data_IF_851762440703
#
_entry.id   IF_851762440703
#
_cell.length_a   1.000
_cell.length_b   1.000
_cell.length_c   1.000
_cell.angle_alpha   90.00
_cell.angle_beta   90.00
_cell.angle_gamma   90.00
#
_symmetry.space_group_name_H-M   'P 1'
#
loop_
_entity.id
_entity.type
_entity.pdbx_description
1 polymer ?
#
# COMPACT_ATOMS: atom_id res chain seq x y z
N UNK A 1 -7.08 7.81 14.94
CA UNK A 1 -6.69 6.14 14.78
C UNK A 1 -6.32 6.45 13.28
N UNK A 2 -5.20 5.74 12.65
CA UNK A 2 -4.96 6.40 11.32
C UNK A 2 -5.76 5.17 10.22
N UNK A 3 -6.30 5.98 9.14
CA UNK A 3 -6.75 5.34 8.14
C UNK A 3 -6.44 4.18 7.61
N UNK A 4 -7.55 2.91 8.00
CA UNK A 4 -7.27 1.58 7.04
C UNK A 4 -6.51 1.68 6.05
N UNK A 5 -8.04 2.21 4.97
CA UNK A 5 -7.63 2.69 3.82
C UNK A 5 -6.02 3.38 3.49
N UNK A 6 -5.84 3.22 2.06
CA UNK A 6 -4.35 3.88 1.17
C UNK A 6 -5.04 5.37 1.31
N UNK A 7 -3.92 5.63 2.60
CA UNK A 7 -3.68 7.39 2.37
C UNK A 7 -4.82 8.52 2.52
N UNK A 8 -6.03 7.62 2.41
CA UNK A 8 -7.65 8.55 2.33
C UNK A 8 -7.50 9.21 3.43
N UNK A 9 -8.31 10.74 2.74
CA UNK A 9 -8.22 11.73 3.25
C UNK A 9 -9.60 11.81 3.70
N UNK A 10 -10.40 10.63 4.43
CA UNK A 10 -11.84 10.37 5.25
C UNK A 10 -11.47 10.96 6.67
N UNK A 11 -12.60 12.28 6.94
CA UNK A 11 -12.45 12.33 8.59
C UNK A 11 -13.31 11.33 9.39
N UNK A 12 -13.50 10.19 8.90
CA UNK A 12 -14.33 9.05 9.22
C UNK A 12 -13.97 7.82 8.94
N UNK A 13 -14.14 6.61 9.32
CA UNK A 13 -13.66 4.95 9.23
C UNK A 13 -14.49 4.87 7.75
N UNK A 14 -14.13 4.14 6.65
CA UNK A 14 -14.97 4.18 5.60
C UNK A 14 -16.33 2.68 5.84
N UNK A 15 -17.27 2.59 5.40
CA UNK A 15 -18.73 2.13 5.85
C UNK A 15 -17.85 0.82 5.26
N UNK A 16 -18.11 -0.04 6.02
CA UNK A 16 -17.72 -1.95 6.15
C UNK A 16 -17.94 -2.56 4.57
N UNK A 17 -18.65 -2.03 4.21
CA UNK A 17 -18.91 -2.53 2.23
C UNK A 17 -17.77 -1.71 1.65
N UNK A 18 -17.20 -0.93 2.22
CA UNK A 18 -16.48 -0.46 1.27
C UNK A 18 -15.12 -0.32 1.80
N UNK A 19 -14.67 -1.13 2.71
CA UNK A 19 -13.32 -2.08 2.91
C UNK A 19 -13.62 -3.11 1.97
N UNK A 20 -14.50 -3.98 2.00
CA UNK A 20 -14.94 -5.50 1.72
C UNK A 20 -14.41 -5.60 0.01
N UNK A 21 -14.70 -4.21 -0.42
CA UNK A 21 -14.86 -3.72 -2.31
C UNK A 21 -13.35 -3.68 -3.00
N UNK A 22 -12.56 -3.09 -1.54
CA UNK A 22 -11.69 -2.40 -2.26
C UNK A 22 -10.14 -3.51 -1.75
N UNK A 23 -10.26 -4.59 -1.45
CA UNK A 23 -9.61 -5.29 -0.41
C UNK A 23 -9.00 -6.47 -1.63
N UNK A 24 -8.04 -5.86 -2.59
CA UNK A 24 -7.54 -6.46 -3.86
C UNK A 24 -6.64 -8.17 -3.62
N UNK A 25 -6.56 -8.59 -2.09
CA UNK A 25 -5.40 -8.95 -1.59
C UNK A 25 -5.34 -10.71 -2.19
N UNK A 26 -6.75 -10.93 -2.50
CA UNK A 26 -6.70 -12.53 -2.85
C UNK A 26 -6.23 -12.76 -4.52
N UNK A 27 -6.35 -11.34 -5.06
CA UNK A 27 -5.63 -11.38 -6.19
C UNK A 27 -4.29 -11.12 -6.53
N UNK A 28 -3.75 -9.68 -5.67
CA UNK A 28 -2.84 -9.25 -5.99
C UNK A 28 -1.80 -10.31 -5.17
N UNK A 29 -1.85 -10.95 -4.02
CA UNK A 29 -0.87 -11.41 -3.32
C UNK A 29 0.62 -12.23 -4.02
N UNK A 30 -0.07 -12.27 -5.55
CA UNK A 30 1.10 -13.21 -6.36
C UNK A 30 1.99 -11.99 -6.68
N UNK A 31 2.21 -10.59 -6.41
CA UNK A 31 3.00 -9.59 -7.38
C UNK A 31 3.50 -9.63 -6.10
N UNK A 32 4.08 -10.21 -4.31
CA UNK A 32 4.83 -9.91 -3.49
C UNK A 32 6.21 -9.93 -3.89
N UNK A 33 6.81 -10.52 -5.24
CA UNK A 33 8.26 -10.99 -5.53
C UNK A 33 8.36 -9.20 -6.05
N UNK A 34 7.57 -9.24 -7.02
CA UNK A 34 8.08 -7.42 -7.28
C UNK A 34 7.48 -6.71 -6.97
N UNK A 35 7.02 -6.35 -5.69
CA UNK A 35 6.49 -5.63 -4.29
C UNK A 35 8.40 -5.65 -3.66
N UNK A 36 8.86 -6.76 -3.05
CA UNK A 36 9.93 -6.76 -2.55
C UNK A 36 11.26 -6.32 -3.55
N UNK A 37 11.32 -6.32 -4.70
CA UNK A 37 12.07 -6.41 -5.42
C UNK A 37 12.60 -4.57 -5.95
N UNK A 38 10.88 -3.98 -6.19
CA UNK A 38 10.90 -2.40 -6.38
C UNK A 38 11.36 -1.55 -5.39
N UNK A 39 11.00 -2.04 -4.06
CA UNK A 39 11.00 -1.74 -2.78
C UNK A 39 12.51 -1.72 -2.53
N UNK A 40 13.33 -2.57 -2.31
CA UNK A 40 14.44 -2.57 -2.92
C UNK A 40 15.71 -1.75 -3.43
N UNK A 41 15.27 -1.71 -4.84
CA UNK A 41 15.58 -0.89 -6.18
C UNK A 41 15.24 0.48 -5.24
N UNK A 42 14.18 1.05 -4.60
CA UNK A 42 13.33 2.34 -4.31
C UNK A 42 14.72 2.85 -3.14
N UNK A 43 14.59 2.23 -1.99
CA UNK A 43 15.69 2.07 -1.13
C UNK A 43 17.14 2.77 -1.45
N UNK A 44 17.82 1.66 -2.41
CA UNK A 44 18.80 2.36 -2.68
C UNK A 44 19.02 3.30 -3.77
N UNK A 45 17.75 3.73 -4.22
CA UNK A 45 17.92 5.09 -5.21
C UNK A 45 17.67 6.12 -4.19
N UNK A 46 17.04 6.18 -2.90
CA UNK A 46 16.87 7.54 -2.05
C UNK A 46 18.06 7.46 -1.22
N UNK A 47 18.80 6.30 -0.71
CA UNK A 47 20.45 6.11 -0.39
C UNK A 47 21.64 6.96 -1.24
N UNK A 48 21.18 6.71 -2.66
CA UNK A 48 21.74 7.60 -3.29
C UNK A 48 21.66 8.62 -3.83
N UNK A 49 20.28 9.73 -3.24
CA UNK A 49 20.23 10.80 -3.80
C UNK A 49 20.21 11.47 -2.21
N UNK A 50 20.26 10.77 -1.13
CA UNK A 50 20.64 11.38 0.11
C UNK A 50 19.44 11.72 0.60
N UNK A 51 18.55 11.50 0.76
CA UNK A 51 17.09 10.99 1.51
C UNK A 51 17.25 10.21 1.88
#
# INVERSE_FOLDING_TARGET
MSNKMWGGRFRTSPDAVMEDINASIDFDRHLFRQDVAASRAHAAMLAKQGI
#
